data_IF_735639744386
#
_entry.id   IF_735639744386
#
_cell.length_a   1.000
_cell.length_b   1.000
_cell.length_c   1.000
_cell.angle_alpha   90.00
_cell.angle_beta   90.00
_cell.angle_gamma   90.00
#
_symmetry.space_group_name_H-M   'P 1'
#
loop_
_entity.id
_entity.type
_entity.pdbx_description
1 polymer ?
#
# COMPACT_ATOMS: atom_id res chain seq x y z
N UNK A 1 -7.39 16.81 -0.83
CA UNK A 1 -7.36 15.40 -1.33
C UNK A 1 -8.88 14.79 -0.60
N UNK A 2 -9.41 13.98 -0.98
CA UNK A 2 -10.29 12.86 -0.73
C UNK A 2 -9.49 11.40 -1.36
N UNK A 3 -9.49 10.86 -0.11
CA UNK A 3 -8.85 9.63 -0.27
C UNK A 3 -10.18 8.20 -0.26
N UNK A 4 -10.23 7.40 -0.93
CA UNK A 4 -10.66 6.20 -0.75
C UNK A 4 -9.90 4.81 -0.12
N UNK A 5 -10.52 4.59 1.17
CA UNK A 5 -9.96 3.81 2.00
C UNK A 5 -10.30 2.63 1.54
N UNK A 6 -9.65 1.39 1.10
CA UNK A 6 -10.28 0.10 0.94
C UNK A 6 -9.30 -0.86 1.97
N UNK A 7 -10.50 -1.26 2.69
CA UNK A 7 -9.80 -2.19 3.93
C UNK A 7 -10.09 -3.70 3.12
N UNK A 8 -9.05 -4.62 3.14
CA UNK A 8 -9.08 -5.69 2.29
C UNK A 8 -9.69 -6.94 3.30
N UNK A 9 -9.59 -7.17 4.32
CA UNK A 9 -10.34 -7.73 5.38
C UNK A 9 -9.51 -9.30 5.31
N UNK A 10 -9.29 -9.97 4.33
CA UNK A 10 -8.65 -10.90 3.76
C UNK A 10 -7.73 -10.95 2.84
N UNK A 11 -6.77 -11.72 3.46
CA UNK A 11 -5.59 -11.71 2.08
C UNK A 11 -5.78 -13.20 0.92
N UNK A 12 -6.42 -14.04 1.80
CA UNK A 12 -6.29 -15.56 1.00
C UNK A 12 -7.89 -15.52 1.12
N UNK A 13 -8.58 -16.03 0.20
CA UNK A 13 -8.48 -14.99 -0.87
C UNK A 13 -9.03 -13.49 -0.67
N UNK A 14 -8.01 -12.63 -1.27
CA UNK A 14 -8.65 -11.50 -0.93
C UNK A 14 -9.23 -11.08 -2.13
N UNK A 15 -10.05 -9.77 -1.86
CA UNK A 15 -10.97 -9.24 -2.81
C UNK A 15 -10.53 -8.24 -3.76
N UNK A 16 -10.06 -8.40 -5.10
CA UNK A 16 -9.46 -8.10 -6.20
C UNK A 16 -10.22 -7.08 -6.94
N UNK A 17 -11.37 -7.62 -7.04
CA UNK A 17 -12.56 -6.85 -7.60
C UNK A 17 -12.93 -5.52 -7.28
N UNK A 18 -13.24 -5.47 -5.57
CA UNK A 18 -13.27 -4.06 -5.29
C UNK A 18 -12.27 -3.73 -5.73
N UNK A 19 -11.39 -3.90 -5.37
CA UNK A 19 -9.69 -3.16 -5.51
C UNK A 19 -9.79 -2.79 -6.73
N UNK A 20 -9.75 -2.98 -8.15
CA UNK A 20 -9.90 -3.20 -9.64
C UNK A 20 -10.65 -1.67 -9.90
N UNK A 21 -11.94 -2.07 -9.00
CA UNK A 21 -12.78 -1.42 -9.18
C UNK A 21 -12.63 0.59 -8.58
N UNK A 22 -12.12 -0.18 -7.25
CA UNK A 22 -11.59 1.18 -6.81
C UNK A 22 -10.28 1.84 -7.62
N UNK A 23 -9.22 1.19 -8.49
CA UNK A 23 -8.23 2.01 -9.26
C UNK A 23 -8.65 2.60 -10.36
N UNK A 24 -10.03 1.90 -11.07
CA UNK A 24 -10.79 2.71 -12.16
C UNK A 24 -11.30 3.59 -12.04
N UNK A 25 -11.31 4.34 -10.87
CA UNK A 25 -12.27 5.38 -10.06
C UNK A 25 -11.65 6.07 -10.02
N UNK A 26 -9.79 5.85 -9.06
CA UNK A 26 -8.87 7.14 -8.29
C UNK A 26 -7.94 6.96 -9.27
N UNK A 27 -7.39 5.91 -10.17
CA UNK A 27 -6.36 6.08 -10.93
C UNK A 27 -4.69 6.21 -10.05
N UNK A 28 -4.55 6.49 -8.94
CA UNK A 28 -3.61 6.54 -8.73
C UNK A 28 -3.94 5.60 -6.89
N UNK A 29 -2.51 4.37 -7.07
CA UNK A 29 -2.97 3.49 -6.07
C UNK A 29 -1.67 3.40 -4.65
N UNK A 30 -1.97 3.76 -3.12
CA UNK A 30 -0.85 3.67 -2.42
C UNK A 30 -1.53 2.36 -1.37
N UNK A 31 -0.62 1.14 -1.50
CA UNK A 31 -1.31 -0.33 -0.75
C UNK A 31 -0.49 0.06 0.45
N UNK A 32 -0.83 -0.32 1.75
CA UNK A 32 0.02 0.12 3.15
C UNK A 32 -0.47 -0.95 3.84
N UNK A 33 0.50 -1.55 4.64
CA UNK A 33 0.37 -2.94 5.50
C UNK A 33 1.53 -2.80 6.27
N UNK A 34 1.75 -3.63 7.42
CA UNK A 34 2.30 -3.61 8.15
C UNK A 34 3.33 -4.65 8.19
N UNK A 35 3.35 -5.42 7.54
CA UNK A 35 4.52 -6.72 7.07
C UNK A 35 5.67 -5.95 6.50
N UNK A 36 7.33 -6.58 6.31
CA UNK A 36 8.67 -6.29 5.08
C UNK A 36 7.67 -5.65 4.61
N UNK A 37 8.46 -4.73 3.54
CA UNK A 37 8.17 -3.98 2.40
C UNK A 37 8.54 -5.29 1.35
N UNK A 38 10.00 -6.06 1.26
CA UNK A 38 10.15 -6.68 0.78
C UNK A 38 9.37 -8.44 0.99
N UNK A 39 9.09 -8.85 -0.09
CA UNK A 39 8.10 -10.33 0.05
C UNK A 39 7.00 -10.29 0.82
N UNK A 40 6.34 -9.01 1.02
CA UNK A 40 5.05 -8.73 1.76
C UNK A 40 3.78 -8.64 0.67
N UNK A 41 2.47 -8.81 1.25
CA UNK A 41 1.76 -8.64 0.37
C UNK A 41 1.10 -7.82 -0.31
N UNK A 42 1.96 -6.40 -0.14
CA UNK A 42 1.83 -5.75 -0.93
C UNK A 42 2.33 -5.76 -2.56
N UNK A 43 3.08 -6.53 -2.69
CA UNK A 43 3.67 -6.87 -4.01
C UNK A 43 2.52 -7.76 -4.79
N UNK A 44 1.94 -8.94 -4.58
CA UNK A 44 1.16 -9.55 -4.87
C UNK A 44 0.05 -8.70 -5.38
N UNK A 45 -0.39 -7.64 -4.44
CA UNK A 45 -1.67 -6.70 -4.29
C UNK A 45 -1.10 -5.78 -5.86
N UNK A 46 0.46 -4.87 -6.06
CA UNK A 46 0.72 -4.25 -6.81
C UNK A 46 1.00 -4.60 -7.90
N UNK A 47 1.58 -6.56 -8.06
CA UNK A 47 1.12 -6.72 -9.32
C UNK A 47 0.14 -6.84 -9.85
N UNK A 48 -1.12 -7.43 -9.20
CA UNK A 48 -2.42 -7.77 -9.79
C UNK A 48 -2.70 -6.46 -10.39
N UNK A 49 -2.57 -5.72 -9.52
CA UNK A 49 -2.92 -3.84 -10.37
C UNK A 49 -2.28 -3.86 -11.54
N UNK A 50 -0.90 -3.94 -11.80
CA UNK A 50 0.00 -3.46 -12.77
C UNK A 50 -0.90 -4.70 -13.83
N UNK A 51 -1.26 -5.86 -13.64
CA UNK A 51 -1.54 -6.69 -14.82
C UNK A 51 -2.94 -6.43 -15.14
N UNK A 52 -4.03 -5.76 -14.32
CA UNK A 52 -5.50 -6.13 -14.51
C UNK A 52 -6.01 -4.72 -14.72
N UNK A 53 -4.64 -3.65 -14.11
CA UNK A 53 -5.66 -2.40 -14.21
C UNK A 53 -4.17 -1.41 -14.95
N UNK A 54 -3.71 -1.47 -15.24
CA UNK A 54 -2.43 -0.30 -15.90
C UNK A 54 -3.09 0.92 -16.78
N UNK A 55 -3.77 0.13 -17.78
CA UNK A 55 -4.63 1.33 -18.20
C UNK A 55 -4.98 2.66 -17.63
N UNK A 56 -5.49 2.33 -16.19
CA UNK A 56 -6.15 2.87 -15.47
C UNK A 56 -5.19 3.99 -14.18
N UNK A 57 -3.71 3.36 -14.55
CA UNK A 57 -3.31 4.44 -13.83
C UNK A 57 -2.55 5.76 -14.19
N UNK A 58 -2.51 6.63 -13.52
CA UNK A 58 -2.09 7.84 -13.84
C UNK A 58 -0.92 8.34 -13.01
N UNK A 59 -0.27 7.37 -12.30
CA UNK A 59 1.00 7.19 -11.60
C UNK A 59 1.49 5.51 -11.38
N UNK A 60 2.49 5.67 -10.95
CA UNK A 60 3.23 3.97 -10.30
C UNK A 60 2.40 3.55 -9.18
N UNK A 61 1.88 2.35 -9.17
CA UNK A 61 1.44 2.03 -7.77
C UNK A 61 2.59 1.78 -6.68
N UNK A 62 2.29 2.73 -5.55
CA UNK A 62 3.48 2.68 -4.13
C UNK A 62 2.73 2.33 -3.18
N UNK A 63 3.74 1.08 -2.75
CA UNK A 63 4.06 0.66 -1.74
C UNK A 63 4.59 1.17 -0.84
N UNK A 64 3.65 1.24 0.31
CA UNK A 64 4.50 1.64 2.12
C UNK A 64 3.95 0.37 3.19
N UNK A 65 4.87 0.37 3.61
CA UNK A 65 5.36 -1.10 4.78
C UNK A 65 5.91 -0.59 5.60
N UNK A 66 6.42 -1.50 6.58
CA UNK A 66 7.57 -1.41 7.95
C UNK A 66 8.78 -1.60 7.32
N UNK A 67 9.85 -1.63 8.07
CA UNK A 67 11.25 -1.90 7.50
C UNK A 67 11.77 -3.03 7.44
N UNK A 68 12.46 -3.42 6.76
CA UNK A 68 12.86 -4.62 6.05
C UNK A 68 14.04 -5.18 7.39
N UNK A 69 13.47 -5.08 8.30
CA UNK A 69 14.01 -5.30 9.51
C UNK A 69 13.41 -6.32 10.45
N UNK A 70 14.08 -7.32 11.28
CA UNK A 70 13.17 -8.07 12.32
C UNK A 70 12.00 -6.70 13.13
N UNK A 71 11.45 -6.90 14.07
CA UNK A 71 10.58 -6.48 14.18
C UNK A 71 11.21 -6.17 15.85
N UNK A 72 11.33 -4.95 16.34
CA UNK A 72 12.39 -4.91 17.21
C UNK A 72 11.10 -4.99 18.61
N UNK A 73 12.21 -5.38 19.98
CA UNK A 73 11.61 -6.01 20.83
C UNK A 73 11.29 -4.01 21.97
N UNK A 74 11.62 -3.40 21.61
CA UNK A 74 11.26 -2.19 22.33
C UNK A 74 9.93 -1.56 21.51
N UNK A 75 9.60 -1.18 22.41
CA UNK A 75 7.86 -0.62 21.68
C UNK A 75 7.75 0.47 21.37
N UNK A 76 9.20 1.45 21.88
CA UNK A 76 9.45 2.76 21.14
C UNK A 76 10.05 2.88 19.50
N UNK A 77 10.67 2.11 19.49
CA UNK A 77 11.07 1.32 17.97
C UNK A 77 10.02 1.06 17.06
N UNK A 78 9.26 0.00 17.63
CA UNK A 78 7.88 -0.89 16.93
C UNK A 78 7.31 0.50 16.60
N UNK A 79 6.87 1.17 17.55
CA UNK A 79 5.71 2.44 17.24
C UNK A 79 6.21 3.59 16.30
N UNK A 80 7.85 4.00 16.60
CA UNK A 80 7.59 5.19 15.67
C UNK A 80 8.72 5.18 14.98
N UNK A 81 9.41 3.83 14.63
CA UNK A 81 10.67 3.70 13.77
C UNK A 81 10.39 2.62 13.27
N UNK A 82 9.62 1.33 13.38
CA UNK A 82 9.49 0.19 12.48
C UNK A 82 7.79 0.26 11.44
N UNK A 83 7.13 0.97 12.14
CA UNK A 83 5.87 1.35 11.80
C UNK A 83 6.13 1.97 10.30
N UNK A 84 4.97 1.90 9.20
CA UNK A 84 5.01 2.96 7.98
C UNK A 84 3.87 4.40 8.76
N UNK A 85 3.59 4.23 9.82
CA UNK A 85 2.45 5.45 10.09
C UNK A 85 3.25 6.91 9.94
N UNK A 86 4.44 7.14 10.68
CA UNK A 86 4.63 8.50 9.88
C UNK A 86 5.35 8.88 8.87
N UNK A 87 5.55 7.99 7.95
CA UNK A 87 6.12 7.84 7.27
C UNK A 87 4.53 8.25 5.75
N UNK A 88 3.66 7.87 6.19
CA UNK A 88 2.26 7.79 5.28
C UNK A 88 1.63 9.25 4.75
N UNK A 89 2.10 10.34 5.35
CA UNK A 89 1.47 11.63 4.84
C UNK A 89 2.58 11.82 3.44
N UNK A 90 3.98 11.58 3.78
CA UNK A 90 4.77 11.91 2.74
C UNK A 90 4.84 11.36 1.86
N UNK A 91 4.81 9.50 1.87
CA UNK A 91 4.56 9.06 0.52
C UNK A 91 3.05 9.70 0.19
N UNK A 92 1.79 9.65 0.53
CA UNK A 92 0.61 9.91 0.18
C UNK A 92 1.33 11.43 -0.83
N UNK A 93 1.93 12.74 -0.23
CA UNK A 93 2.34 13.39 -0.99
C UNK A 93 3.44 13.16 -2.57
N UNK A 94 4.13 12.13 -2.19
CA UNK A 94 5.05 11.81 -3.54
C UNK A 94 4.18 11.30 -4.29
N UNK A 95 3.14 10.27 -4.27
CA UNK A 95 2.02 9.66 -5.14
C UNK A 95 0.67 10.75 -5.71
N UNK A 96 0.96 11.95 -5.16
CA UNK A 96 0.16 12.67 -5.54
C UNK A 96 0.35 13.85 -6.67
N UNK A 97 2.30 13.78 -6.46
CA UNK A 97 2.82 15.04 -7.52
C UNK A 97 3.35 14.40 -8.66
N UNK A 98 2.91 12.90 -9.11
CA UNK A 98 3.41 12.36 -10.09
C UNK A 98 2.19 12.85 -11.58
#
# INVERSE_FOLDING_TARGET
>A
VEIEVVDLRSLIPWDKETVLNSVARTNRVLVLHEANLTAGVGAEIAATISEHAFQHLDAPVMRLASLDTPVPFSAYLEQHVYFPKDRLPDKIRELLRY
#
